data_IF_412021145042
#
_entry.id   IF_412021145042
#
_cell.length_a   1.000
_cell.length_b   1.000
_cell.length_c   1.000
_cell.angle_alpha   90.00
_cell.angle_beta   90.00
_cell.angle_gamma   90.00
#
_symmetry.space_group_name_H-M   'P 1'
#
loop_
_entity.id
_entity.type
_entity.pdbx_description
1 polymer ?
#
# COMPACT_ATOMS: atom_id res chain seq x y z
N UNK A 1 -17.25 -1.35 8.79
CA UNK A 1 -16.37 -1.30 7.64
C UNK A 1 -15.50 -2.66 7.63
N UNK A 2 -15.00 -3.58 6.50
CA UNK A 2 -14.05 -3.86 7.21
C UNK A 2 -12.96 -3.90 5.91
N UNK A 3 -11.53 -3.25 6.56
CA UNK A 3 -10.19 -3.12 5.99
C UNK A 3 -9.34 -3.67 6.30
N UNK A 4 -8.25 -3.98 4.91
CA UNK A 4 -6.81 -4.82 5.17
C UNK A 4 -5.80 -3.69 5.08
N UNK A 5 -4.92 -4.13 5.93
CA UNK A 5 -3.99 -3.25 5.83
C UNK A 5 -2.61 -3.57 5.18
N UNK A 6 -1.79 -3.25 5.21
CA UNK A 6 -0.27 -3.53 5.05
C UNK A 6 0.80 -2.08 4.98
N UNK A 7 1.82 -2.80 4.75
CA UNK A 7 3.32 -1.61 4.18
C UNK A 7 4.34 -2.08 3.17
N UNK A 8 4.47 -1.08 2.07
CA UNK A 8 4.92 -1.20 1.31
C UNK A 8 6.39 -0.29 0.85
N UNK A 9 7.35 -0.72 1.11
CA UNK A 9 8.70 0.22 0.72
C UNK A 9 8.79 -0.06 -0.68
N UNK A 10 9.07 2.01 -0.35
CA UNK A 10 9.18 2.27 -2.19
C UNK A 10 10.50 3.25 -2.18
N UNK A 11 11.39 2.61 -3.31
CA UNK A 11 12.77 3.61 -3.02
C UNK A 11 13.46 3.58 -4.52
N UNK A 12 14.47 4.37 -4.47
CA UNK A 12 14.90 4.52 -5.48
C UNK A 12 16.37 3.47 -6.46
N UNK A 13 16.08 2.14 -5.59
CA UNK A 13 16.51 1.05 -6.73
C UNK A 13 15.45 0.31 -7.31
N UNK A 14 15.67 0.75 -8.69
CA UNK A 14 14.61 0.19 -9.73
C UNK A 14 14.77 -1.48 -9.83
N UNK A 15 13.48 -1.77 -10.26
CA UNK A 15 13.20 -3.11 -10.54
C UNK A 15 12.66 -3.20 -12.28
N UNK A 16 13.95 -3.93 -12.91
CA UNK A 16 13.78 -4.10 -13.94
C UNK A 16 12.89 -5.19 -14.48
N UNK A 17 11.94 -4.52 -15.29
CA UNK A 17 10.77 -6.21 -15.67
C UNK A 17 10.71 -5.94 -17.07
N UNK A 18 10.45 -7.07 -17.58
CA UNK A 18 9.76 -7.42 -18.98
C UNK A 18 9.35 -6.44 -19.66
N UNK A 19 8.91 -5.47 -20.67
CA UNK A 19 8.32 -5.16 -21.46
C UNK A 19 7.92 -5.32 -22.78
N UNK A 20 7.15 -4.81 -23.37
CA UNK A 20 6.72 -5.15 -24.88
C UNK A 20 7.31 -4.36 -25.58
N UNK A 21 7.92 -4.79 -26.83
CA UNK A 21 8.67 -3.90 -27.40
C UNK A 21 8.13 -4.49 -28.87
N UNK A 22 8.37 -3.48 -30.47
CA UNK A 22 8.75 -4.16 -31.73
C UNK A 22 9.73 -5.13 -31.85
N UNK A 23 9.40 -6.16 -32.74
CA UNK A 23 10.01 -7.26 -32.68
C UNK A 23 12.03 -6.64 -33.07
N UNK A 24 11.92 -5.72 -33.49
CA UNK A 24 13.51 -5.33 -34.00
C UNK A 24 14.00 -4.36 -33.05
N UNK A 25 13.43 -4.25 -31.97
CA UNK A 25 14.42 -3.17 -31.13
C UNK A 25 14.53 -4.14 -29.80
N UNK A 26 15.85 -3.52 -29.18
CA UNK A 26 16.35 -4.53 -27.78
C UNK A 26 15.85 -3.40 -27.08
N UNK A 27 14.97 -3.43 -26.09
CA UNK A 27 14.77 -2.67 -24.80
C UNK A 27 16.21 -2.27 -24.00
N UNK A 28 16.88 -1.24 -23.76
CA UNK A 28 17.61 -0.85 -22.78
C UNK A 28 16.89 0.05 -21.79
N UNK A 29 17.18 -0.17 -20.28
CA UNK A 29 17.01 -0.16 -19.08
C UNK A 29 17.82 -0.03 -18.25
N UNK A 30 18.08 1.56 -17.97
CA UNK A 30 18.96 1.92 -16.72
C UNK A 30 19.01 0.87 -15.22
N UNK A 31 19.80 0.99 -14.96
CA UNK A 31 19.74 0.70 -13.25
C UNK A 31 20.17 1.46 -12.72
N UNK A 32 19.48 1.62 -11.71
CA UNK A 32 19.50 2.70 -10.11
C UNK A 32 19.90 1.69 -9.10
N UNK A 33 20.85 2.18 -8.50
CA UNK A 33 20.41 1.27 -6.73
C UNK A 33 21.35 2.41 -5.31
N UNK A 34 20.31 3.23 -5.57
CA UNK A 34 20.41 4.29 -4.75
C UNK A 34 20.00 3.73 -3.64
N UNK A 35 19.98 3.82 -2.02
CA UNK A 35 19.34 2.85 -0.40
C UNK A 35 18.54 4.61 -0.20
N UNK A 36 17.74 4.99 -0.73
CA UNK A 36 16.54 5.92 -0.55
C UNK A 36 15.24 4.70 -0.84
N UNK A 37 14.90 5.49 0.56
CA UNK A 37 13.29 4.76 0.63
C UNK A 37 12.44 5.50 1.02
N UNK A 38 11.00 5.45 1.02
CA UNK A 38 9.85 5.73 2.12
C UNK A 38 8.84 4.44 2.33
N UNK A 39 8.30 4.81 2.99
CA UNK A 39 7.18 3.30 3.51
C UNK A 39 5.73 4.24 3.52
N UNK A 40 5.02 3.25 2.56
CA UNK A 40 3.33 3.55 2.49
C UNK A 40 2.86 2.57 3.25
N UNK A 41 2.09 3.13 4.22
CA UNK A 41 0.68 2.75 4.74
C UNK A 41 -0.34 1.93 4.24
N UNK A 42 -0.96 1.62 3.58
CA UNK A 42 -2.31 1.49 3.21
C UNK A 42 -3.44 0.11 3.85
N UNK A 43 -4.42 0.89 3.61
CA UNK A 43 -5.75 0.17 3.94
C UNK A 43 -6.65 -0.11 2.66
N UNK A 44 -7.49 -0.85 2.55
CA UNK A 44 -8.34 -1.18 1.62
C UNK A 44 -9.71 -1.58 2.15
N UNK A 45 -10.71 -1.14 1.87
CA UNK A 45 -12.12 -1.56 1.75
C UNK A 45 -12.56 -2.80 0.64
N UNK A 46 -12.39 -3.71 0.41
CA UNK A 46 -12.61 -4.22 -0.80
C UNK A 46 -14.12 -4.42 -1.19
N UNK A 47 -15.32 -3.97 -0.81
CA UNK A 47 -16.43 -3.93 -0.78
C UNK A 47 -16.77 -2.56 -1.14
N UNK A 48 -16.11 -1.57 -0.75
CA UNK A 48 -16.39 -0.36 -1.67
C UNK A 48 -15.57 0.06 -2.02
N UNK A 49 -14.42 -0.48 -2.26
CA UNK A 49 -13.03 0.44 -3.14
C UNK A 49 -12.23 1.35 -2.12
N UNK A 50 -13.00 1.98 -1.14
CA UNK A 50 -12.08 2.94 -0.50
C UNK A 50 -10.71 2.53 -0.43
N UNK A 51 -9.90 3.43 -0.55
CA UNK A 51 -8.47 3.15 0.00
C UNK A 51 -7.89 4.32 0.83
N UNK A 52 -7.72 4.38 2.01
CA UNK A 52 -6.54 5.03 2.65
C UNK A 52 -4.99 4.69 2.82
N UNK A 53 -3.83 5.72 2.70
CA UNK A 53 -3.02 5.81 2.32
C UNK A 53 -2.17 6.87 3.35
N UNK A 54 -1.15 6.47 3.66
CA UNK A 54 -0.29 7.34 4.46
C UNK A 54 1.57 7.23 3.95
N UNK A 55 2.20 8.18 3.73
CA UNK A 55 3.43 8.12 3.36
C UNK A 55 4.34 8.45 4.24
N UNK A 56 5.30 7.73 4.82
CA UNK A 56 6.44 7.94 6.25
C UNK A 56 7.77 7.73 5.59
N UNK A 57 8.31 8.30 6.33
CA UNK A 57 9.73 7.84 6.41
C UNK A 57 10.50 6.77 6.91
N UNK A 58 9.14 6.26 8.07
CA UNK A 58 9.71 5.30 8.74
C UNK A 58 8.63 4.17 8.83
N UNK A 59 9.22 2.58 8.87
CA UNK A 59 8.06 1.73 9.32
C UNK A 59 8.62 1.62 10.81
N UNK A 60 7.66 1.87 11.88
CA UNK A 60 7.66 1.74 13.31
C UNK A 60 6.26 1.95 14.12
N UNK A 61 6.32 1.46 15.27
CA UNK A 61 4.77 1.69 16.04
C UNK A 61 4.35 3.34 16.09
N UNK A 62 5.43 3.84 15.75
CA UNK A 62 5.02 5.35 16.51
C UNK A 62 4.54 6.16 14.54
N UNK A 63 4.85 5.62 13.48
CA UNK A 63 4.53 5.56 11.90
C UNK A 63 2.87 4.88 12.11
N UNK A 64 2.83 3.55 12.49
CA UNK A 64 1.40 2.44 12.92
C UNK A 64 0.85 3.60 13.53
N UNK A 65 0.63 4.31 14.68
CA UNK A 65 -0.17 4.83 15.35
C UNK A 65 -0.45 6.08 14.52
N UNK A 66 0.24 7.03 13.38
CA UNK A 66 -0.25 8.09 12.89
C UNK A 66 -1.07 7.27 11.43
N UNK A 67 -1.05 6.15 11.37
CA UNK A 67 -1.42 5.53 10.03
C UNK A 67 -3.17 5.08 10.84
N UNK A 68 -3.33 4.97 11.90
CA UNK A 68 -4.36 4.46 12.99
C UNK A 68 -5.09 5.66 13.20
N UNK A 69 -4.64 6.84 13.68
CA UNK A 69 -5.28 8.34 14.29
C UNK A 69 -5.72 8.28 12.35
N UNK A 70 -5.23 8.76 11.91
CA UNK A 70 -5.70 9.30 10.43
C UNK A 70 -6.94 8.53 9.62
N UNK A 71 -7.20 7.11 9.74
CA UNK A 71 -7.93 5.99 9.25
C UNK A 71 -8.50 6.49 10.26
N UNK A 72 -9.10 5.89 11.58
CA UNK A 72 -10.09 6.80 12.61
C UNK A 72 -10.70 7.76 11.91
N UNK A 73 -9.97 9.01 12.12
CA UNK A 73 -10.46 10.42 11.55
C UNK A 73 -10.95 10.11 10.16
N UNK A 74 -10.18 10.09 9.33
CA UNK A 74 -11.40 9.97 7.73
C UNK A 74 -12.94 9.22 8.23
N UNK A 75 -13.14 8.23 8.96
CA UNK A 75 -14.12 7.02 8.62
C UNK A 75 -14.85 7.13 10.05
N UNK A 76 -14.55 8.34 10.95
CA UNK A 76 -15.26 8.40 12.31
C UNK A 76 -16.65 8.28 12.81
N UNK A 77 -17.39 8.19 11.94
CA UNK A 77 -18.52 7.76 11.91
C UNK A 77 -19.10 6.04 11.44
N UNK A 78 -17.85 5.31 11.25
CA UNK A 78 -18.32 3.93 11.17
C UNK A 78 -16.79 3.20 12.14
N UNK A 79 -17.92 1.88 12.55
CA UNK A 79 -17.05 1.34 13.01
C UNK A 79 -15.80 0.05 12.00
N UNK A 80 -14.83 0.21 12.36
CA UNK A 80 -13.84 -0.35 11.71
C UNK A 80 -13.38 -1.82 11.71
N UNK A 81 -13.36 -2.73 11.14
CA UNK A 81 -12.45 -4.38 11.44
C UNK A 81 -11.19 -3.48 10.53
N UNK A 82 -9.95 -3.95 10.85
CA UNK A 82 -8.97 -4.09 10.40
C UNK A 82 -8.38 -5.16 10.75
N UNK A 83 -7.99 -5.57 9.23
CA UNK A 83 -7.29 -6.69 8.97
C UNK A 83 -5.62 -6.67 8.88
N UNK A 84 -5.01 -7.04 9.55
CA UNK A 84 -3.02 -6.72 8.97
C UNK A 84 -2.53 -8.04 9.87
N UNK A 85 -1.37 -8.12 9.01
CA UNK A 85 -0.15 -9.09 9.83
C UNK A 85 0.31 -9.03 10.82
N UNK A 86 0.92 -9.74 11.51
CA UNK A 86 1.37 -9.58 13.22
C UNK A 86 2.85 -9.16 12.71
N UNK A 87 3.38 -7.97 12.52
CA UNK A 87 4.53 -7.43 12.39
C UNK A 87 4.72 -6.56 14.00
N UNK A 88 5.68 -7.21 13.95
CA UNK A 88 6.32 -6.29 15.75
C UNK A 88 5.89 -5.00 16.14
N UNK A 89 5.56 -4.03 15.02
CA UNK A 89 5.27 -2.98 15.30
C UNK A 89 3.66 -2.62 15.43
N UNK A 90 2.76 -3.83 14.74
CA UNK A 90 1.13 -4.08 15.10
C UNK A 90 1.54 -4.60 16.06
N UNK A 91 1.87 -5.57 17.16
CA UNK A 91 1.64 -5.83 18.21
C UNK A 91 2.16 -5.20 19.94
N UNK A 92 2.53 -4.10 19.45
CA UNK A 92 3.50 -2.90 20.53
C UNK A 92 2.27 -2.67 21.23
N UNK A 93 2.87 -2.92 22.44
CA UNK A 93 1.74 -2.55 24.27
C UNK A 93 2.21 -1.20 23.98
N UNK A 94 2.62 -0.35 23.35
CA UNK A 94 2.86 1.30 23.05
C UNK A 94 1.48 1.64 22.19
N UNK A 95 1.15 0.71 21.28
CA UNK A 95 0.07 1.21 20.02
C UNK A 95 -1.20 1.29 21.20
N UNK A 96 -1.73 2.95 20.36
CA UNK A 96 -3.25 3.17 21.24
C UNK A 96 -3.92 2.81 20.21
N UNK A 97 -4.91 1.82 20.13
CA UNK A 97 -5.82 1.91 18.94
C UNK A 97 -7.42 2.84 19.42
N UNK A 98 -7.03 3.37 18.28
CA UNK A 98 -8.69 4.66 18.59
C UNK A 98 -10.18 3.43 18.47
N UNK A 99 -10.72 4.00 19.34
CA UNK A 99 -12.58 3.47 20.01
C UNK A 99 -12.87 2.86 18.96
N UNK A 100 -13.24 3.14 17.56
CA UNK A 100 -13.79 2.67 16.33
C UNK A 100 -13.45 1.95 15.64
N UNK A 101 -11.98 1.12 15.40
CA UNK A 101 -11.02 0.39 15.38
C UNK A 101 -11.08 -0.85 16.03
N UNK A 102 -11.13 -1.81 15.52
CA UNK A 102 -11.11 -3.19 15.97
C UNK A 102 -10.04 -4.14 15.20
N UNK A 103 -8.82 -4.39 15.87
CA UNK A 103 -7.28 -5.23 15.13
C UNK A 103 -7.96 -7.02 14.86
N UNK A 104 -7.55 -7.20 13.71
CA UNK A 104 -8.14 -8.30 13.66
C UNK A 104 -6.66 -8.89 12.67
N UNK A 105 -6.10 -9.92 13.21
CA UNK A 105 -4.87 -10.15 12.45
C UNK A 105 -5.10 -11.63 11.59
N UNK A 106 -4.38 -11.20 10.45
CA UNK A 106 -4.08 -12.25 9.40
C UNK A 106 -3.84 -13.85 9.83
N UNK A 107 -3.55 -14.80 9.22
CA UNK A 107 -2.86 -16.07 9.59
C UNK A 107 -1.05 -15.66 9.24
N UNK A 108 -0.36 -16.18 10.24
CA UNK A 108 1.07 -15.93 9.47
C UNK A 108 1.39 -16.49 8.12
N UNK A 109 2.24 -15.51 7.72
CA UNK A 109 3.11 -16.29 6.11
C UNK A 109 1.44 -16.50 5.48
N UNK A 110 0.82 -15.50 5.02
CA UNK A 110 -0.38 -15.68 4.32
C UNK A 110 -0.63 -14.10 3.41
N UNK A 111 0.42 -13.79 2.59
CA UNK A 111 0.07 -12.13 1.70
C UNK A 111 -0.73 -12.30 0.64
N UNK A 112 -1.40 -14.21 0.23
CA UNK A 112 -2.66 -13.88 -0.59
C UNK A 112 -3.69 -13.75 0.00
N UNK A 113 -3.73 -13.75 1.33
CA UNK A 113 -4.96 -13.17 2.18
C UNK A 113 -5.23 -11.72 2.06
N UNK A 114 -4.24 -11.18 1.93
CA UNK A 114 -4.34 -9.86 1.83
C UNK A 114 -4.38 -9.10 0.54
N UNK A 115 -5.29 -8.49 0.35
CA UNK A 115 -5.84 -7.72 -1.10
C UNK A 115 -5.14 -6.30 -1.01
N UNK A 116 -4.25 -5.29 -0.02
CA UNK A 116 -3.32 -4.78 -0.33
C UNK A 116 -2.21 -5.04 -0.78
N UNK A 117 -1.82 -6.33 -0.85
CA UNK A 117 -0.39 -6.92 -2.17
C UNK A 117 -0.75 -6.92 -3.34
N UNK A 118 -2.12 -6.95 -3.85
CA UNK A 118 -2.99 -6.50 -5.12
C UNK A 118 -2.44 -5.40 -5.33
N UNK A 119 -2.61 -3.81 -4.49
CA UNK A 119 -2.69 -2.59 -4.63
C UNK A 119 -1.07 -2.42 -4.98
N UNK A 120 -0.38 -2.89 -4.02
CA UNK A 120 1.20 -2.93 -4.21
C UNK A 120 1.66 -3.42 -5.67
N UNK A 121 1.30 -4.81 -5.76
CA UNK A 121 1.16 -5.02 -7.40
C UNK A 121 1.02 -4.28 -8.73
N UNK A 122 0.19 -4.02 -8.71
CA UNK A 122 -0.56 -2.66 -9.69
C UNK A 122 -0.35 -1.64 -9.83
N UNK A 123 0.26 -0.89 -8.26
CA UNK A 123 0.95 0.57 -8.37
C UNK A 123 2.39 -0.26 -8.97
N UNK A 124 3.30 -1.23 -8.62
CA UNK A 124 4.65 -0.97 -9.23
C UNK A 124 4.84 -1.15 -10.64
N UNK A 125 3.72 -2.04 -11.06
CA UNK A 125 3.08 -2.26 -12.70
C UNK A 125 3.40 -1.10 -12.94
N UNK A 126 2.50 -0.07 -12.72
CA UNK A 126 1.88 0.97 -13.75
C UNK A 126 2.94 2.22 -13.36
N UNK A 127 3.38 2.66 -12.64
CA UNK A 127 4.25 3.82 -11.76
C UNK A 127 6.05 3.62 -11.44
N UNK A 128 6.22 2.21 -10.96
CA UNK A 128 7.95 2.11 -10.82
C UNK A 128 8.29 1.01 -11.41
N UNK A 129 7.90 0.14 -11.99
CA UNK A 129 8.69 -0.61 -12.87
C UNK A 129 9.31 0.12 -14.03
N UNK A 130 10.67 0.01 -14.19
CA UNK A 130 11.95 0.49 -15.71
C UNK A 130 11.68 2.00 -15.48
N UNK A 131 11.20 2.13 -13.91
CA UNK A 131 11.63 4.18 -13.55
C UNK A 131 12.77 4.40 -12.92
N UNK A 132 13.22 5.20 -13.26
CA UNK A 132 14.34 6.30 -12.65
C UNK A 132 14.13 7.18 -11.87
N UNK A 133 14.29 7.83 -11.11
CA UNK A 133 13.96 8.95 -9.84
C UNK A 133 15.16 9.64 -9.75
N UNK A 134 14.95 10.95 -10.20
CA UNK A 134 16.40 12.14 -10.48
C UNK A 134 16.90 12.09 -8.70
N UNK A 135 15.98 12.39 -7.78
CA UNK A 135 16.19 12.56 -6.95
C UNK A 135 14.47 12.15 -5.80
N UNK A 136 14.85 12.53 -4.56
CA UNK A 136 13.91 11.43 -3.68
C UNK A 136 12.62 12.26 -3.75
N UNK A 137 12.44 13.62 -4.08
CA UNK A 137 11.14 14.40 -4.40
C UNK A 137 10.30 13.75 -5.30
N UNK A 138 11.34 13.52 -6.65
CA UNK A 138 10.85 12.94 -7.74
C UNK A 138 10.05 11.45 -7.57
N UNK A 139 10.66 10.92 -6.27
CA UNK A 139 9.90 9.33 -5.93
C UNK A 139 8.79 9.84 -5.19
N UNK A 140 8.91 10.77 -4.09
CA UNK A 140 7.68 11.19 -3.33
C UNK A 140 6.62 11.72 -4.29
N UNK A 141 6.80 12.83 -5.01
CA UNK A 141 5.64 13.05 -6.28
C UNK A 141 5.39 11.90 -6.93
N UNK A 142 5.75 10.86 -7.08
CA UNK A 142 5.02 9.71 -7.93
C UNK A 142 4.38 8.89 -6.81
N UNK A 143 4.64 8.74 -5.47
CA UNK A 143 3.76 7.94 -4.70
C UNK A 143 2.78 8.66 -4.52
N UNK A 144 2.71 10.03 -4.22
CA UNK A 144 1.62 11.01 -4.26
C UNK A 144 0.60 10.89 -5.46
N UNK A 145 1.23 11.02 -6.61
CA UNK A 145 0.18 10.88 -7.73
C UNK A 145 -0.66 9.35 -8.03
N UNK A 146 0.62 8.34 -7.60
CA UNK A 146 -0.13 7.27 -7.77
C UNK A 146 -1.28 6.86 -6.90
N UNK A 147 -0.96 7.14 -5.64
CA UNK A 147 -1.56 6.78 -4.39
C UNK A 147 -3.30 7.81 -5.02
N UNK A 148 -2.71 8.73 -5.19
CA UNK A 148 -4.41 9.91 -5.46
C UNK A 148 -4.99 9.09 -6.59
N UNK A 149 -4.09 8.57 -7.40
CA UNK A 149 -5.03 8.07 -9.03
C UNK A 149 -6.07 7.20 -8.36
N UNK A 150 -5.21 5.83 -7.57
CA UNK A 150 -5.99 4.50 -6.98
C UNK A 150 -7.15 4.99 -6.37
N UNK A 151 -7.14 5.97 -5.26
CA UNK A 151 -8.04 6.25 -4.24
C UNK A 151 -9.51 7.30 -4.95
N UNK A 152 -9.07 7.73 -6.18
CA UNK A 152 -9.90 8.24 -6.88
C UNK A 152 -11.15 7.53 -8.05
N UNK A 153 -9.94 6.01 -8.12
CA UNK A 153 -10.94 5.18 -9.07
C UNK A 153 -11.62 3.74 -8.07
N UNK A 154 -12.35 3.99 -7.14
CA UNK A 154 -13.20 2.96 -6.20
C UNK A 154 -13.29 1.77 -6.98
N UNK A 155 -13.77 1.85 -8.21
CA UNK A 155 -14.49 1.01 -8.86
C UNK A 155 -13.10 0.30 -9.17
N UNK A 156 -11.89 0.60 -10.27
CA UNK A 156 -11.04 -0.04 -9.96
C UNK A 156 -10.28 -0.55 -8.83
N UNK A 157 -10.12 -0.22 -8.05
CA UNK A 157 -9.81 -0.91 -6.88
C UNK A 157 -10.95 -2.24 -5.98
N UNK A 158 -12.15 -2.02 -6.23
CA UNK A 158 -13.08 -2.74 -5.75
C UNK A 158 -13.24 -4.07 -6.60
N UNK A 159 -12.69 -3.71 -8.29
CA UNK A 159 -12.14 -4.69 -8.79
C UNK A 159 -11.42 -5.56 -8.67
N UNK A 160 -10.13 -5.14 -8.22
CA UNK A 160 -8.76 -5.11 -8.21
C UNK A 160 -8.91 -6.29 -7.03
N UNK A 161 -9.32 -5.88 -5.52
CA UNK A 161 -9.03 -6.34 -4.65
C UNK A 161 -10.91 -7.32 -3.86
N UNK A 162 -11.56 -7.23 -4.69
CA UNK A 162 -12.60 -8.02 -4.42
C UNK A 162 -12.65 -9.72 -4.63
N UNK A 163 -11.80 -10.46 -3.10
CA UNK A 163 -11.84 -11.99 -3.76
C UNK A 163 -12.95 -12.59 -3.29
N UNK A 164 -13.31 -13.48 -4.27
CA UNK A 164 -14.04 -14.33 -4.23
C UNK A 164 -14.28 -14.98 -3.02
N UNK A 165 -13.79 -14.88 -1.74
CA UNK A 165 -14.26 -15.50 -0.27
C UNK A 165 -14.64 -14.20 0.46
N UNK A 166 -14.33 -13.32 0.00
CA UNK A 166 -14.91 -11.89 0.69
C UNK A 166 -16.30 -11.19 0.38
N UNK A 167 -16.99 -12.31 -0.15
CA UNK A 167 -18.78 -12.28 -0.49
C UNK A 167 -18.99 -12.34 1.40
N UNK A 168 -19.51 -11.14 1.55
CA UNK A 168 -20.17 -10.93 3.14
C UNK A 168 -21.72 -11.09 2.68
#
# INVERSE_FOLDING_TARGET
MLFFEDEARFGRINNLRHCWVPKDHIPVAARQMIREYMYVFSSVCPQTGELYSLILPVCNTDAMQLFLNGLSAQYNHYRIILLMDKAGWHTSSKLSIPRNISIWNLPPYSPELNPVELIWRELRKLYFNNQLFEDFDALEDRLVESLRDFSKDTKAVKQLTNFSWLKL
#
